data_IF_213183969915
#
_entry.id   IF_213183969915
#
_cell.length_a   1.000
_cell.length_b   1.000
_cell.length_c   1.000
_cell.angle_alpha   90.00
_cell.angle_beta   90.00
_cell.angle_gamma   90.00
#
_symmetry.space_group_name_H-M   'P 1'
#
loop_
_entity.id
_entity.type
_entity.pdbx_description
1 polymer ?
#
# COMPACT_ATOMS: atom_id res chain seq x y z
N UNK A 1 8.82 7.22 26.82
CA UNK A 1 10.49 6.58 26.95
C UNK A 1 10.90 7.66 26.60
N UNK A 2 11.80 7.79 27.53
CA UNK A 2 12.25 9.39 27.61
C UNK A 2 13.47 8.89 26.99
N UNK A 3 14.37 9.56 25.89
CA UNK A 3 15.79 9.44 26.27
C UNK A 3 16.48 8.11 24.93
N UNK A 4 15.40 7.99 24.39
CA UNK A 4 15.80 7.14 23.11
C UNK A 4 16.68 8.25 22.11
N UNK A 5 17.31 7.84 21.16
CA UNK A 5 17.72 8.58 20.51
C UNK A 5 17.15 8.80 18.38
N UNK A 6 15.83 8.83 19.13
CA UNK A 6 14.81 8.92 17.83
C UNK A 6 15.26 10.29 16.82
N UNK A 7 15.05 9.62 15.96
CA UNK A 7 15.21 10.56 14.30
C UNK A 7 14.38 11.82 15.23
N UNK A 8 15.04 13.00 14.69
CA UNK A 8 14.16 14.02 14.84
C UNK A 8 12.67 14.61 14.74
N UNK A 9 12.43 14.01 13.08
CA UNK A 9 11.07 13.74 13.00
C UNK A 9 9.65 13.01 13.28
N UNK A 10 10.63 12.45 14.37
CA UNK A 10 9.78 11.30 15.30
C UNK A 10 9.51 12.03 16.68
N UNK A 11 10.13 13.25 17.19
CA UNK A 11 10.39 13.39 18.37
C UNK A 11 8.99 14.05 18.55
N UNK A 12 8.07 13.72 19.43
CA UNK A 12 6.78 14.54 19.85
C UNK A 12 5.76 13.62 18.90
N UNK A 13 5.54 12.79 18.22
CA UNK A 13 5.17 11.69 17.42
C UNK A 13 4.46 10.90 18.51
N UNK A 14 3.04 10.71 18.52
CA UNK A 14 1.95 10.09 19.27
C UNK A 14 2.35 8.63 17.99
N UNK A 15 1.94 7.58 18.80
CA UNK A 15 1.77 6.37 17.88
C UNK A 15 0.34 6.45 17.27
N UNK A 16 0.44 6.17 16.09
CA UNK A 16 -0.42 5.72 15.18
C UNK A 16 -1.33 4.71 15.61
N UNK A 17 -2.85 4.96 16.11
CA UNK A 17 -3.79 3.51 16.66
C UNK A 17 -4.91 4.35 15.87
N UNK A 18 -6.23 3.65 16.31
CA UNK A 18 -7.76 4.01 16.30
C UNK A 18 -7.50 3.86 17.80
N UNK A 19 -8.72 4.83 18.43
CA UNK A 19 -9.09 5.00 19.63
C UNK A 19 -9.80 3.40 20.01
N UNK A 20 -8.94 2.82 20.83
CA UNK A 20 -9.85 1.58 21.67
C UNK A 20 -11.29 2.72 22.35
N UNK A 21 -12.42 2.28 22.19
CA UNK A 21 -13.66 2.87 22.62
C UNK A 21 -14.24 1.44 23.31
N UNK A 22 -14.71 1.93 24.80
CA UNK A 22 -15.66 0.97 25.34
C UNK A 22 -17.01 1.30 24.89
N UNK A 23 -17.43 1.00 23.98
CA UNK A 23 -18.57 1.58 23.16
C UNK A 23 -19.44 0.14 22.91
N UNK A 24 -21.06 -0.05 22.92
CA UNK A 24 -21.51 -1.13 22.69
C UNK A 24 -21.41 -1.46 21.33
N UNK A 25 -21.44 -0.57 20.20
CA UNK A 25 -20.95 -0.45 18.44
C UNK A 25 -19.75 0.10 18.23
N UNK A 26 -18.88 -0.29 17.88
CA UNK A 26 -17.67 0.20 17.50
C UNK A 26 -17.66 0.52 15.53
N UNK A 27 -17.18 1.49 15.38
CA UNK A 27 -16.92 1.69 13.83
C UNK A 27 -15.68 2.33 13.38
N UNK A 28 -15.31 2.63 14.37
CA UNK A 28 -14.11 3.28 14.03
C UNK A 28 -12.90 2.53 13.20
N UNK A 29 -12.78 0.91 12.96
CA UNK A 29 -12.35 -0.12 12.34
C UNK A 29 -12.58 -0.42 11.53
N UNK A 30 -11.96 -1.22 10.45
CA UNK A 30 -12.89 -1.81 8.83
C UNK A 30 -12.08 -3.47 9.50
N UNK A 31 -13.18 -3.97 10.56
CA UNK A 31 -13.25 -5.19 11.20
C UNK A 31 -14.16 -5.94 10.01
N UNK A 32 -14.34 -7.55 9.90
CA UNK A 32 -15.07 -8.43 9.67
C UNK A 32 -15.97 -8.93 10.29
N UNK A 33 -17.28 -8.45 10.81
CA UNK A 33 -18.04 -9.14 11.94
C UNK A 33 -17.78 -10.60 11.38
N UNK A 34 -17.59 -11.58 10.65
CA UNK A 34 -18.11 -12.58 10.13
C UNK A 34 -17.13 -13.07 10.48
N UNK A 35 -16.70 -14.20 11.55
CA UNK A 35 -15.44 -15.37 11.43
C UNK A 35 -16.09 -16.37 10.41
N UNK A 36 -14.36 -16.69 9.92
CA UNK A 36 -14.14 -17.49 8.93
C UNK A 36 -14.91 -18.83 9.61
N UNK A 37 -15.19 -19.48 8.40
CA UNK A 37 -16.38 -21.08 8.64
C UNK A 37 -15.22 -21.93 9.13
N UNK A 38 -15.74 -22.81 10.06
CA UNK A 38 -14.82 -24.13 10.91
C UNK A 38 -14.21 -24.28 9.51
N UNK A 39 -14.72 -24.93 8.26
CA UNK A 39 -13.75 -26.06 7.21
C UNK A 39 -12.92 -24.88 7.17
N UNK A 40 -12.41 -23.52 6.95
CA UNK A 40 -11.59 -22.61 6.54
C UNK A 40 -10.70 -22.68 7.74
N UNK A 41 -10.78 -22.84 8.71
CA UNK A 41 -10.27 -23.02 10.07
C UNK A 41 -9.86 -24.22 10.54
N UNK A 42 -10.28 -25.33 9.86
CA UNK A 42 -9.68 -26.57 10.05
C UNK A 42 -8.41 -26.80 9.08
N UNK A 43 -9.17 -26.02 7.46
CA UNK A 43 -8.32 -26.08 6.91
C UNK A 43 -6.88 -25.16 6.79
N UNK A 44 -6.38 -24.33 7.66
CA UNK A 44 -5.80 -23.23 7.67
C UNK A 44 -4.64 -24.48 8.90
N UNK A 45 -5.56 -24.76 10.36
CA UNK A 45 -4.89 -25.40 11.07
C UNK A 45 -3.84 -26.71 10.43
N UNK A 46 -4.17 -27.41 9.38
CA UNK A 46 -3.47 -29.00 8.77
C UNK A 46 -2.12 -27.91 7.99
N UNK A 47 -2.71 -27.11 7.69
CA UNK A 47 -1.62 -26.27 6.35
C UNK A 47 -0.15 -25.77 7.81
N UNK A 48 -0.85 -25.22 8.65
CA UNK A 48 0.11 -24.81 9.33
C UNK A 48 0.65 -25.02 10.24
N UNK A 49 0.49 -26.81 10.52
CA UNK A 49 1.03 -28.09 11.54
C UNK A 49 1.86 -28.34 10.60
N UNK A 50 1.28 -28.96 8.78
CA UNK A 50 2.60 -29.39 8.15
C UNK A 50 3.74 -28.05 7.85
N UNK A 51 3.54 -26.74 7.81
CA UNK A 51 4.29 -26.05 7.55
C UNK A 51 5.19 -25.70 8.52
N UNK A 52 5.24 -26.36 9.72
CA UNK A 52 5.82 -25.99 11.61
C UNK A 52 6.92 -26.66 11.01
N UNK A 53 6.80 -28.26 10.43
CA UNK A 53 8.15 -28.58 10.55
C UNK A 53 9.32 -28.69 9.41
N UNK A 54 8.84 -27.32 8.50
CA UNK A 54 10.10 -26.78 8.04
C UNK A 54 10.06 -25.04 8.74
N UNK A 55 10.14 -24.97 9.68
CA UNK A 55 10.20 -23.46 10.13
C UNK A 55 11.78 -23.22 10.57
N UNK A 56 12.30 -24.24 10.82
CA UNK A 56 14.25 -24.25 10.85
C UNK A 56 14.80 -23.98 9.25
N UNK A 57 14.16 -23.66 8.52
CA UNK A 57 14.24 -23.35 7.23
C UNK A 57 14.49 -22.23 6.94
N UNK A 58 14.92 -20.82 6.00
CA UNK A 58 14.61 -20.18 5.38
C UNK A 58 13.48 -20.20 4.60
N UNK A 59 12.47 -19.53 4.69
CA UNK A 59 11.36 -19.28 3.48
C UNK A 59 11.87 -19.23 2.29
N UNK A 60 10.75 -20.02 1.23
CA UNK A 60 11.02 -19.37 -0.11
C UNK A 60 11.02 -18.14 -0.38
N UNK A 61 12.53 -17.98 -0.75
CA UNK A 61 12.41 -16.13 -1.32
C UNK A 61 11.35 -15.29 -2.14
N UNK A 62 10.77 -16.08 -2.98
CA UNK A 62 9.91 -15.39 -4.09
C UNK A 62 8.59 -16.26 -4.20
N UNK A 63 8.13 -16.82 -3.73
CA UNK A 63 6.87 -17.32 -2.60
C UNK A 63 5.88 -17.76 -4.07
N UNK A 64 6.45 -18.35 -5.44
CA UNK A 64 5.38 -18.60 -6.20
C UNK A 64 4.32 -19.03 -6.22
N UNK A 65 4.07 -20.19 -5.23
CA UNK A 65 2.94 -21.10 -5.16
C UNK A 65 2.13 -20.01 -4.54
N UNK A 66 2.29 -19.06 -3.13
CA UNK A 66 0.69 -17.89 -2.80
C UNK A 66 1.04 -16.88 -3.98
N UNK A 67 1.28 -16.60 -4.40
CA UNK A 67 1.50 -15.46 -5.85
C UNK A 67 0.76 -15.71 -7.16
N UNK A 68 0.77 -17.31 -7.06
CA UNK A 68 -0.01 -18.41 -8.19
C UNK A 68 -1.24 -18.22 -8.00
N UNK A 69 -1.66 -18.68 -6.80
CA UNK A 69 -2.95 -18.73 -5.97
C UNK A 69 -3.60 -17.37 -5.83
N UNK A 70 -2.68 -16.23 -5.72
CA UNK A 70 -3.30 -14.67 -6.01
C UNK A 70 -3.68 -14.66 -7.14
N UNK A 71 -2.91 -14.99 -8.11
CA UNK A 71 -3.43 -14.54 -9.16
C UNK A 71 -4.59 -15.14 -9.59
N UNK A 72 -4.67 -16.31 -9.50
CA UNK A 72 -5.91 -17.07 -9.65
C UNK A 72 -7.18 -16.60 -9.31
N UNK A 73 -6.87 -16.13 -8.00
CA UNK A 73 -7.94 -15.95 -7.52
C UNK A 73 -8.34 -14.33 -7.72
N UNK A 74 -7.43 -13.67 -8.24
CA UNK A 74 -7.87 -11.90 -8.89
C UNK A 74 -8.46 -11.95 -10.43
N UNK A 75 -7.96 -13.61 -10.67
CA UNK A 75 -8.30 -14.05 -12.19
C UNK A 75 -10.34 -14.09 -11.87
N UNK A 76 -10.26 -14.87 -10.94
CA UNK A 76 -11.97 -15.46 -10.82
C UNK A 76 -12.60 -14.31 -10.46
N UNK A 77 -12.29 -13.73 -9.35
CA UNK A 77 -12.81 -12.04 -8.90
C UNK A 77 -12.95 -11.19 -10.04
N UNK A 78 -12.20 -10.68 -10.81
CA UNK A 78 -12.10 -9.72 -11.52
C UNK A 78 -12.26 -10.41 -13.25
N UNK A 79 -11.84 -11.57 -13.58
CA UNK A 79 -12.00 -11.52 -14.99
C UNK A 79 -10.67 -11.50 -15.60
N UNK A 80 -9.64 -10.61 -14.95
CA UNK A 80 -8.43 -10.27 -15.32
C UNK A 80 -6.98 -11.38 -14.77
N UNK A 81 -6.47 -11.73 -16.12
CA UNK A 81 -5.30 -12.84 -15.87
C UNK A 81 -4.08 -12.37 -15.93
N UNK A 82 -3.41 -12.72 -14.65
CA UNK A 82 -1.99 -12.08 -14.34
C UNK A 82 -1.20 -13.06 -14.00
N UNK A 83 0.02 -13.15 -14.55
CA UNK A 83 1.13 -13.85 -14.44
C UNK A 83 1.69 -13.91 -12.53
N UNK A 84 2.37 -14.85 -12.23
CA UNK A 84 2.46 -14.42 -10.70
C UNK A 84 3.70 -13.74 -11.12
N UNK A 85 5.09 -13.15 -11.40
CA UNK A 85 5.46 -12.09 -11.18
C UNK A 85 5.25 -10.76 -10.94
N UNK A 86 3.76 -10.70 -12.05
CA UNK A 86 3.08 -9.51 -11.67
C UNK A 86 2.42 -9.18 -10.06
N UNK A 87 2.54 -10.21 -9.47
CA UNK A 87 1.86 -10.30 -7.83
C UNK A 87 2.81 -9.95 -6.74
N UNK A 88 2.73 -9.52 -6.01
CA UNK A 88 3.14 -8.78 -5.02
C UNK A 88 2.58 -9.15 -3.36
N UNK A 89 2.94 -10.19 -2.55
CA UNK A 89 2.15 -9.80 -1.05
C UNK A 89 3.26 -9.42 0.07
N UNK A 90 2.32 -9.52 0.88
CA UNK A 90 3.05 -8.96 2.13
C UNK A 90 2.25 -9.23 3.39
N UNK A 91 2.53 -8.53 4.68
CA UNK A 91 2.13 -8.72 5.97
C UNK A 91 0.81 -7.39 5.72
N UNK A 92 -0.34 -7.52 4.94
CA UNK A 92 -1.52 -6.63 4.65
C UNK A 92 -1.07 -5.80 3.56
N UNK A 93 -1.43 -4.44 3.28
CA UNK A 93 -1.92 -3.89 2.28
C UNK A 93 -0.47 -2.34 3.08
N UNK A 94 -0.49 -3.16 3.90
CA UNK A 94 0.57 -2.04 5.45
C UNK A 94 1.98 -2.17 4.55
N UNK A 95 2.12 -3.18 4.66
CA UNK A 95 3.95 -3.50 4.01
C UNK A 95 3.76 -3.06 2.87
N UNK A 96 2.94 -3.85 1.95
CA UNK A 96 3.17 -3.25 0.59
C UNK A 96 3.33 -1.75 0.16
N UNK A 97 2.34 -1.52 0.85
CA UNK A 97 2.32 0.38 1.08
C UNK A 97 3.98 0.78 1.31
N UNK A 98 4.44 0.18 2.96
CA UNK A 98 5.75 0.42 2.74
C UNK A 98 6.64 0.26 1.87
N UNK A 99 6.43 -1.18 0.74
CA UNK A 99 7.46 -1.27 0.06
C UNK A 99 7.41 -0.42 -0.81
N UNK A 100 6.38 0.15 -1.44
CA UNK A 100 5.79 0.91 -2.68
C UNK A 100 6.84 2.47 -2.40
N UNK A 101 6.66 2.90 -1.21
CA UNK A 101 7.61 4.23 -1.13
C UNK A 101 8.94 3.72 -0.70
N UNK A 102 9.19 2.88 -0.02
CA UNK A 102 10.38 2.39 0.04
C UNK A 102 11.16 2.69 -1.54
N UNK A 103 10.46 1.89 -2.66
CA UNK A 103 11.39 1.51 -3.69
C UNK A 103 11.04 2.80 -4.13
N UNK A 104 10.13 3.28 -4.41
CA UNK A 104 9.21 4.88 -5.30
C UNK A 104 9.66 6.52 -4.90
N UNK A 105 9.45 6.03 -3.19
CA UNK A 105 9.40 7.74 -2.72
C UNK A 105 11.15 8.01 -1.91
N UNK A 106 11.22 8.62 -1.15
CA UNK A 106 12.99 9.09 -0.36
C UNK A 106 12.70 10.64 -0.64
N UNK A 107 13.57 11.10 0.30
CA UNK A 107 14.32 12.60 0.23
C UNK A 107 14.23 13.33 -0.89
N UNK A 108 13.59 14.47 -1.57
CA UNK A 108 13.09 14.93 -2.50
C UNK A 108 11.81 14.98 -3.63
N UNK A 109 11.76 13.60 -2.68
CA UNK A 109 10.60 12.95 -3.49
C UNK A 109 9.18 13.09 -2.93
N UNK A 110 8.26 13.18 -3.76
CA UNK A 110 6.56 13.26 -2.82
C UNK A 110 5.54 11.82 -3.55
N UNK A 111 4.72 11.59 -2.70
CA UNK A 111 3.55 11.42 -2.60
C UNK A 111 2.23 11.91 -2.60
N UNK A 112 1.24 12.21 -3.29
CA UNK A 112 0.56 12.67 -3.93
C UNK A 112 -1.16 11.60 -3.30
N UNK A 113 -1.69 12.11 -2.66
CA UNK A 113 -3.26 11.72 -2.36
C UNK A 113 -4.21 12.89 -1.95
N UNK A 114 -6.10 12.26 -2.25
CA UNK A 114 -7.19 12.84 -2.26
C UNK A 114 -7.86 12.93 -0.37
N UNK A 115 -7.72 13.62 -0.13
CA UNK A 115 -8.48 13.82 1.47
C UNK A 115 -10.08 14.29 1.32
N UNK A 116 -11.01 13.71 2.35
CA UNK A 116 -10.32 12.37 3.26
C UNK A 116 -10.35 11.59 2.71
N UNK A 117 -9.14 10.52 3.46
CA UNK A 117 -8.80 9.26 3.15
C UNK A 117 -7.63 8.49 4.26
N UNK A 118 -7.50 7.17 3.85
CA UNK A 118 -7.07 6.53 4.46
C UNK A 118 -5.46 7.46 5.49
N UNK A 119 -5.59 7.41 6.83
CA UNK A 119 -4.90 8.04 7.66
C UNK A 119 -3.41 7.17 7.76
N UNK A 120 -3.22 5.85 7.25
CA UNK A 120 -1.88 5.43 6.89
C UNK A 120 -0.71 6.53 6.35
N UNK A 121 -1.43 6.74 4.94
CA UNK A 121 -0.69 6.94 3.77
C UNK A 121 -0.07 8.45 4.16
N UNK A 122 0.18 9.55 4.98
CA UNK A 122 0.96 10.08 5.56
C UNK A 122 2.23 9.49 6.36
N UNK A 123 2.11 8.75 7.33
CA UNK A 123 2.93 7.75 7.89
C UNK A 123 3.70 7.30 7.28
N UNK A 124 3.24 6.10 5.98
CA UNK A 124 4.02 5.69 4.92
C UNK A 124 5.34 6.44 4.34
N UNK A 125 4.97 7.67 4.30
CA UNK A 125 5.74 8.78 3.26
C UNK A 125 6.80 9.44 4.38
N UNK A 126 6.03 9.69 5.94
CA UNK A 126 7.43 9.86 7.26
C UNK A 126 7.86 8.88 6.98
N UNK A 127 7.86 7.93 7.13
CA UNK A 127 8.69 6.47 7.59
C UNK A 127 10.02 6.03 6.05
N UNK A 128 9.75 6.83 4.91
CA UNK A 128 10.62 6.84 3.86
C UNK A 128 11.73 8.31 3.38
N UNK A 129 11.10 9.57 4.21
CA UNK A 129 11.35 10.87 4.00
C UNK A 129 10.96 11.23 2.95
N UNK A 130 9.66 10.85 2.25
CA UNK A 130 8.69 10.91 1.02
C UNK A 130 8.16 12.38 1.51
N UNK A 131 7.94 13.50 0.58
CA UNK A 131 6.70 14.67 1.14
C UNK A 131 5.57 13.83 0.79
N UNK A 132 4.79 14.60 1.62
CA UNK A 132 3.19 13.59 1.37
C UNK A 132 2.03 14.87 1.23
N UNK A 133 1.56 15.18 0.08
CA UNK A 133 0.97 16.07 -0.48
C UNK A 133 -0.59 15.68 -0.53
N UNK A 134 -1.36 16.35 -0.57
CA UNK A 134 -2.88 16.00 -0.72
C UNK A 134 -3.23 17.16 -1.65
N UNK A 135 -4.76 16.11 -2.58
CA UNK A 135 -6.06 17.39 -3.33
C UNK A 135 -7.19 16.95 -2.52
N UNK A 136 -7.82 18.36 -2.54
CA UNK A 136 -9.52 18.01 -2.38
C UNK A 136 -10.25 16.73 -2.65
N UNK A 137 -11.27 16.02 -2.20
CA UNK A 137 -12.16 15.37 -3.02
C UNK A 137 -13.15 16.33 -3.46
N UNK A 138 -14.32 16.21 -3.95
CA UNK A 138 -15.84 16.83 -4.30
C UNK A 138 -16.84 16.49 -2.78
N UNK A 139 -17.55 17.64 -2.56
CA UNK A 139 -18.28 17.98 -1.17
C UNK A 139 -18.92 16.05 -1.24
N UNK A 140 -19.39 15.73 -2.15
CA UNK A 140 -19.80 13.69 -2.40
C UNK A 140 -18.33 13.12 -2.37
N UNK A 141 -17.59 13.52 -2.13
CA UNK A 141 -16.48 12.85 -2.31
C UNK A 141 -15.47 11.70 -3.12
N UNK A 142 -16.07 12.56 -4.21
CA UNK A 142 -16.00 11.65 -5.45
C UNK A 142 -14.33 12.28 -5.74
N UNK A 143 -14.13 11.87 -7.01
CA UNK A 143 -12.93 12.56 -7.58
C UNK A 143 -12.67 13.11 -9.18
N UNK A 144 -12.68 14.46 -8.95
CA UNK A 144 -12.82 14.76 -10.39
C UNK A 144 -11.33 14.38 -11.36
N UNK A 145 -11.50 14.16 -12.55
CA UNK A 145 -10.21 13.69 -13.51
C UNK A 145 -9.13 14.86 -13.75
N UNK A 146 -10.10 15.83 -13.79
CA UNK A 146 -9.01 17.21 -14.53
C UNK A 146 -8.63 17.90 -12.99
N UNK A 147 -9.10 17.84 -11.74
CA UNK A 147 -8.96 18.07 -10.37
C UNK A 147 -7.36 17.14 -10.20
N UNK A 148 -7.06 16.12 -10.34
CA UNK A 148 -6.58 15.20 -10.24
C UNK A 148 -5.31 15.18 -11.23
N UNK A 149 -5.36 15.50 -12.51
CA UNK A 149 -4.08 15.84 -13.50
C UNK A 149 -3.87 16.93 -13.15
N UNK A 150 -4.59 17.62 -12.44
CA UNK A 150 -3.91 19.41 -12.60
C UNK A 150 -3.03 19.25 -11.32
N UNK A 151 -3.08 18.16 -10.47
CA UNK A 151 -2.45 18.06 -9.01
C UNK A 151 -0.92 16.80 -9.44
N UNK A 152 -1.60 15.92 -10.36
CA UNK A 152 -0.37 15.54 -10.66
C UNK A 152 0.66 16.74 -12.02
N UNK A 153 0.24 17.15 -12.32
CA UNK A 153 1.23 18.22 -13.22
C UNK A 153 1.71 18.95 -12.62
N UNK A 154 1.22 19.66 -11.77
CA UNK A 154 1.68 20.62 -10.51
C UNK A 154 2.68 20.14 -9.55
N UNK A 155 2.62 18.66 -9.19
CA UNK A 155 3.43 18.06 -7.89
C UNK A 155 4.10 17.59 -8.32
N UNK A 156 4.19 16.80 -9.39
CA UNK A 156 4.93 15.75 -10.07
C UNK A 156 5.25 14.89 -9.11
N UNK A 157 4.39 13.87 -8.52
CA UNK A 157 4.51 12.87 -7.61
C UNK A 157 5.41 11.76 -8.02
N UNK A 158 6.23 11.57 -7.38
CA UNK A 158 6.78 9.65 -7.03
C UNK A 158 5.67 8.95 -7.17
N UNK A 159 4.65 9.09 -6.41
CA UNK A 159 3.98 8.13 -6.02
C UNK A 159 2.22 8.50 -5.79
N UNK A 160 1.61 8.21 -6.90
CA UNK A 160 -0.27 8.66 -6.40
C UNK A 160 -0.58 7.65 -5.64
N UNK A 161 -1.73 7.83 -4.88
CA UNK A 161 -2.34 7.13 -3.91
C UNK A 161 -3.96 7.09 -4.38
N UNK A 162 -4.34 6.26 -5.02
CA UNK A 162 -5.75 6.56 -5.63
C UNK A 162 -6.51 5.15 -4.56
N UNK A 163 -7.34 5.07 -3.66
CA UNK A 163 -8.17 4.45 -3.14
C UNK A 163 -9.67 3.96 -3.62
N UNK A 164 -9.85 2.97 -3.79
CA UNK A 164 -11.08 2.16 -4.01
C UNK A 164 -11.62 1.15 -4.12
N UNK A 165 -13.04 1.03 -3.14
CA UNK A 165 -13.59 2.27 -2.82
C UNK A 165 -12.59 2.60 -1.36
N UNK A 166 -12.99 3.96 -1.35
CA UNK A 166 -11.57 4.88 -0.38
C UNK A 166 -12.13 5.02 0.61
N UNK A 167 -11.33 4.85 1.74
CA UNK A 167 -11.12 4.58 2.75
C UNK A 167 -11.17 5.85 3.74
N UNK A 168 -12.67 7.21 4.42
CA UNK A 168 -13.33 6.28 4.96
C UNK A 168 -15.01 6.64 4.71
N UNK A 169 -15.02 6.88 3.19
CA UNK A 169 -16.11 7.13 2.66
C UNK A 169 -16.70 6.61 1.51
N UNK A 170 -16.33 5.08 1.60
CA UNK A 170 -16.98 4.32 0.30
C UNK A 170 -16.88 4.36 -0.79
N UNK A 171 -16.27 5.52 -1.10
CA UNK A 171 -16.77 6.05 -2.29
C UNK A 171 -15.97 5.06 -3.63
N UNK A 172 -16.87 4.90 -4.53
CA UNK A 172 -15.47 3.88 -5.68
C UNK A 172 -15.32 4.82 -6.58
N UNK A 173 -14.04 4.41 -7.50
CA UNK A 173 -13.19 5.71 -8.65
C UNK A 173 -13.83 4.65 -9.68
N UNK A 174 -14.23 5.00 -11.22
CA UNK A 174 -14.71 4.27 -12.01
C UNK A 174 -13.65 4.14 -12.82
N UNK A 175 -13.40 2.98 -13.16
CA UNK A 175 -11.80 2.18 -14.11
C UNK A 175 -11.86 3.46 -15.44
N UNK A 176 -13.06 3.90 -15.90
CA UNK A 176 -13.18 5.05 -16.68
C UNK A 176 -11.62 6.46 -16.09
N UNK A 177 -12.33 6.73 -15.48
CA UNK A 177 -11.55 7.52 -14.53
C UNK A 177 -10.08 7.64 -14.46
N UNK A 178 -9.48 6.18 -13.58
CA UNK A 178 -8.43 5.42 -13.27
C UNK A 178 -7.63 5.49 -14.75
N UNK A 179 -8.53 5.13 -15.67
CA UNK A 179 -7.89 5.33 -17.28
C UNK A 179 -7.43 6.31 -17.47
N UNK A 180 -8.25 7.79 -17.44
CA UNK A 180 -8.31 9.26 -17.67
C UNK A 180 -7.12 9.34 -17.12
N UNK A 181 -7.01 9.74 -15.62
CA UNK A 181 -6.08 9.71 -14.97
C UNK A 181 -4.16 9.42 -15.35
N UNK A 182 -4.27 7.86 -15.93
CA UNK A 182 -3.09 7.31 -16.83
C UNK A 182 -3.14 7.62 -17.60
N UNK A 183 -4.06 8.31 -18.58
CA UNK A 183 -3.47 8.46 -19.76
C UNK A 183 -3.03 10.38 -19.39
N UNK A 184 -3.27 11.07 -18.57
CA UNK A 184 -3.10 11.97 -18.60
C UNK A 184 -1.40 12.55 -18.54
N UNK A 185 -0.87 13.14 -19.05
CA UNK A 185 0.41 13.75 -19.67
C UNK A 185 1.80 13.84 -18.58
N UNK A 186 1.76 13.07 -18.18
CA UNK A 186 2.81 13.19 -16.76
C UNK A 186 4.08 13.66 -17.36
N UNK A 187 4.86 14.83 -17.11
CA UNK A 187 5.99 15.71 -18.24
C UNK A 187 6.92 14.66 -17.18
N UNK A 188 7.57 13.51 -18.06
CA UNK A 188 8.73 12.15 -17.61
C UNK A 188 9.85 13.52 -17.32
N UNK A 189 10.26 14.28 -16.32
CA UNK A 189 11.99 13.87 -16.11
C UNK A 189 12.27 12.48 -16.90
N UNK A 190 13.27 12.87 -17.35
CA UNK A 190 14.19 11.66 -17.38
C UNK A 190 14.92 11.23 -16.31
N UNK A 191 14.32 9.96 -16.10
CA UNK A 191 15.09 9.45 -15.11
C UNK A 191 16.55 8.67 -15.49
N UNK A 192 17.36 9.61 -15.47
CA UNK A 192 18.57 9.35 -15.27
C UNK A 192 19.02 8.30 -13.85
N UNK A 193 18.71 7.40 -14.28
CA UNK A 193 19.38 6.19 -13.71
C UNK A 193 21.04 6.03 -13.47
N UNK A 194 21.33 6.29 -12.51
CA UNK A 194 22.95 6.10 -12.33
C UNK A 194 23.43 5.06 -13.47
N UNK A 195 24.41 4.63 -14.12
CA UNK A 195 24.65 3.32 -14.82
C UNK A 195 25.04 2.42 -13.17
N UNK A 196 24.33 1.42 -13.52
CA UNK A 196 24.80 -0.18 -12.85
C UNK A 196 26.18 0.09 -12.70
N UNK A 197 26.55 0.25 -11.10
CA UNK A 197 27.65 -0.23 -10.82
C UNK A 197 27.88 -1.47 -11.18
N UNK A 198 29.07 -2.02 -11.43
CA UNK A 198 29.66 -3.61 -11.86
C UNK A 198 29.41 -4.45 -10.71
N UNK A 199 29.67 -5.43 -11.12
CA UNK A 199 29.65 -6.67 -10.66
C UNK A 199 29.88 -6.31 -9.25
N UNK A 200 28.97 -6.66 -7.91
CA UNK A 200 29.72 -6.70 -6.67
C UNK A 200 30.16 -7.86 -6.96
N UNK A 201 31.19 -8.29 -6.06
CA UNK A 201 32.04 -9.28 -5.63
C UNK A 201 31.03 -9.64 -4.26
N UNK A 202 30.46 -10.85 -4.23
CA UNK A 202 29.80 -11.46 -3.19
C UNK A 202 30.61 -11.26 -1.98
N UNK A 203 29.81 -10.83 -0.88
CA UNK A 203 30.64 -11.03 0.37
C UNK A 203 29.24 -11.76 0.91
N UNK A 204 30.07 -13.22 1.80
CA UNK A 204 28.94 -13.60 2.32
C UNK A 204 29.66 -13.10 4.41
#
# INVERSE_FOLDING_TARGET
VTGLPLRPDLQGCEPYGAPELDVPVRLNVNENPYPPSPAVVADIAAAVGEAAAGLNRYPDRDFPALRSALADYLAAESGVRLDWPQIWAANGSNEVMTHVLQAFGGPGRSCLSFTPTYSMYPEYARDTFTRYVTGPRGEDFTLDVDTVAAAIERERPAVVILASPNNPTGTALPLTDVAAVLEAPVATAPMTCPPARGPRTAWW
#
